data_IF_053626059923
#
_entry.id   IF_053626059923
#
_cell.length_a   1.000
_cell.length_b   1.000
_cell.length_c   1.000
_cell.angle_alpha   90.00
_cell.angle_beta   90.00
_cell.angle_gamma   90.00
#
_symmetry.space_group_name_H-M   'P 1'
#
loop_
_entity.id
_entity.type
_entity.pdbx_description
1 polymer ?
#
# COMPACT_ATOMS: atom_id res chain seq x y z
N UNK A 1 -5.98 -9.76 -24.71
CA UNK A 1 -4.56 -9.74 -24.79
C UNK A 1 -3.36 -8.61 -24.33
N UNK A 2 -3.51 -7.67 -23.27
CA UNK A 2 -2.51 -6.51 -22.80
C UNK A 2 -2.25 -6.99 -20.97
N UNK A 3 -2.80 -8.53 -21.05
CA UNK A 3 -2.60 -8.85 -19.49
C UNK A 3 -1.42 -9.98 -19.66
N UNK A 4 -0.87 -9.88 -20.56
CA UNK A 4 0.46 -11.21 -20.60
C UNK A 4 1.73 -10.17 -21.24
N UNK A 5 1.91 -9.09 -20.86
CA UNK A 5 3.28 -8.33 -20.55
C UNK A 5 3.45 -8.28 -19.35
N UNK A 6 3.46 -8.40 -18.21
CA UNK A 6 4.01 -8.12 -16.73
C UNK A 6 5.20 -7.02 -17.15
N UNK A 7 5.76 -6.83 -17.63
CA UNK A 7 6.82 -5.65 -18.12
C UNK A 7 6.50 -4.80 -18.17
N UNK A 8 5.01 -4.64 -18.85
CA UNK A 8 4.00 -2.99 -19.12
C UNK A 8 3.55 -2.56 -18.00
N UNK A 9 2.99 -3.48 -17.40
CA UNK A 9 2.20 -3.10 -16.01
C UNK A 9 3.37 -2.84 -14.95
N UNK A 10 4.43 -3.74 -15.27
CA UNK A 10 5.72 -3.49 -14.15
C UNK A 10 6.26 -1.72 -14.00
N UNK A 11 6.48 -1.26 -15.41
CA UNK A 11 6.84 0.13 -15.69
C UNK A 11 5.58 1.62 -15.27
N UNK A 12 3.94 1.08 -15.78
CA UNK A 12 3.36 1.76 -15.58
C UNK A 12 2.86 1.94 -14.06
N UNK A 13 2.93 0.90 -13.47
CA UNK A 13 2.65 1.52 -11.88
C UNK A 13 3.52 2.13 -11.17
N UNK A 14 5.34 2.07 -11.23
CA UNK A 14 5.76 3.23 -10.72
C UNK A 14 5.48 5.33 -11.07
N UNK A 15 5.14 4.65 -12.66
CA UNK A 15 4.57 5.92 -12.98
C UNK A 15 3.41 6.58 -12.61
N UNK A 16 2.11 5.85 -12.18
CA UNK A 16 0.97 6.26 -11.90
C UNK A 16 1.25 6.54 -10.78
N UNK A 17 2.15 5.34 -9.71
CA UNK A 17 2.43 5.91 -8.12
C UNK A 17 3.53 7.17 -8.21
N UNK A 18 4.57 7.42 -8.70
CA UNK A 18 5.06 8.64 -8.50
C UNK A 18 4.14 9.79 -9.19
N UNK A 19 3.56 10.01 -10.25
CA UNK A 19 2.85 10.83 -10.76
C UNK A 19 1.64 11.06 -9.42
N UNK A 20 1.28 10.16 -8.59
CA UNK A 20 0.30 10.57 -7.53
C UNK A 20 0.65 11.29 -6.40
N UNK A 21 1.75 10.96 -6.45
CA UNK A 21 2.96 11.57 -5.04
C UNK A 21 2.85 13.46 -5.24
N UNK A 22 3.06 13.46 -6.43
CA UNK A 22 3.36 15.02 -7.14
C UNK A 22 2.15 15.67 -6.83
N UNK A 23 0.98 14.71 -7.44
CA UNK A 23 -0.72 15.34 -7.55
C UNK A 23 -0.94 15.97 -6.48
N UNK A 24 -0.56 14.32 -5.59
CA UNK A 24 -1.16 14.80 -3.87
C UNK A 24 -0.61 15.90 -3.08
N UNK A 25 1.01 16.17 -3.51
CA UNK A 25 1.48 17.08 -2.46
C UNK A 25 0.94 18.73 -3.74
N UNK A 26 0.42 18.50 -4.11
CA UNK A 26 -0.28 19.94 -5.00
C UNK A 26 -1.51 20.01 -4.58
N UNK A 27 -2.52 18.98 -4.30
CA UNK A 27 -3.70 18.86 -4.21
C UNK A 27 -3.88 19.13 -2.05
N UNK A 28 -2.76 18.48 -1.85
CA UNK A 28 -2.81 18.99 -0.13
C UNK A 28 -2.68 20.43 -0.19
N UNK A 29 -2.03 21.62 -0.76
CA UNK A 29 -1.91 22.57 -0.67
C UNK A 29 -3.33 23.37 -0.46
N UNK A 30 -4.53 22.90 -0.85
CA UNK A 30 -5.56 23.13 -0.91
C UNK A 30 -6.90 22.44 -0.08
N UNK A 31 -7.04 21.11 -0.15
CA UNK A 31 -7.57 20.10 0.84
C UNK A 31 -6.61 19.31 1.52
N UNK A 32 -7.10 19.11 2.83
CA UNK A 32 -6.51 18.16 4.16
C UNK A 32 -6.42 16.75 3.21
N UNK A 33 -4.82 16.13 3.65
CA UNK A 33 -4.46 14.99 3.24
C UNK A 33 -5.58 13.76 3.09
N UNK A 34 -6.02 13.67 4.12
CA UNK A 34 -6.49 12.61 4.91
C UNK A 34 -8.95 12.63 3.66
N UNK A 35 -8.85 14.10 3.58
CA UNK A 35 -9.89 14.08 3.23
C UNK A 35 -9.82 13.39 1.42
N UNK A 36 -8.49 14.26 0.86
CA UNK A 36 -8.56 13.29 -0.47
C UNK A 36 -8.46 11.62 -0.59
N UNK A 37 -7.33 11.09 0.58
CA UNK A 37 -7.38 9.73 0.97
C UNK A 37 -8.76 8.70 0.72
N UNK A 38 -9.72 9.80 1.93
CA UNK A 38 -11.03 9.31 1.79
C UNK A 38 -11.80 9.36 0.59
N UNK A 39 -12.41 10.35 -0.32
CA UNK A 39 -12.59 10.52 -1.63
C UNK A 39 -12.10 9.99 -2.77
N UNK A 40 -11.05 9.57 -2.38
CA UNK A 40 -10.28 7.99 -3.39
C UNK A 40 -10.75 6.99 -3.19
N UNK A 41 -10.89 6.21 -2.20
CA UNK A 41 -10.80 5.33 -1.35
C UNK A 41 -12.22 4.58 -1.58
N UNK A 42 -13.20 6.04 -1.52
CA UNK A 42 -14.81 5.85 -1.60
C UNK A 42 -14.99 5.87 -2.85
N UNK A 43 -14.97 6.43 -3.74
CA UNK A 43 -14.76 6.18 -5.57
C UNK A 43 -14.06 4.85 -5.74
N UNK A 44 -12.96 4.37 -5.27
CA UNK A 44 -12.27 3.25 -5.25
C UNK A 44 -13.68 2.28 -5.06
N UNK A 45 -13.89 2.22 -3.62
CA UNK A 45 -15.34 1.40 -3.14
C UNK A 45 -16.21 0.90 -4.15
N UNK A 46 -16.96 2.24 -4.17
CA UNK A 46 -18.27 2.54 -4.90
C UNK A 46 -17.74 1.86 -6.59
N UNK A 47 -16.37 1.87 -6.75
CA UNK A 47 -16.29 1.02 -8.11
C UNK A 47 -16.47 -0.39 -8.24
N UNK A 48 -15.39 -0.83 -6.87
CA UNK A 48 -15.29 -2.51 -7.13
C UNK A 48 -16.61 -2.77 -6.36
N UNK A 49 -17.40 -2.50 -5.36
CA UNK A 49 -18.21 -3.32 -5.08
C UNK A 49 -19.05 -3.62 -5.95
N UNK A 50 -19.92 -3.06 -6.98
CA UNK A 50 -20.21 -4.16 -7.92
C UNK A 50 -19.80 -5.14 -8.38
N UNK A 51 -18.69 -5.39 -8.88
CA UNK A 51 -17.61 -6.18 -8.76
C UNK A 51 -17.22 -7.20 -7.69
N UNK A 52 -16.66 -7.23 -6.75
CA UNK A 52 -17.12 -7.48 -5.56
C UNK A 52 -18.00 -8.26 -5.40
N UNK A 53 -19.06 -7.78 -5.23
CA UNK A 53 -20.62 -8.32 -4.50
C UNK A 53 -20.68 -9.58 -3.98
N UNK A 54 -20.66 -10.36 -5.36
CA UNK A 54 -21.06 -11.58 -6.38
C UNK A 54 -19.97 -12.69 -5.03
N UNK A 55 -18.39 -12.24 -4.96
CA UNK A 55 -17.60 -12.15 -4.34
C UNK A 55 -18.16 -12.65 -2.53
N UNK A 56 -18.57 -11.28 -2.02
CA UNK A 56 -18.50 -11.10 -0.94
C UNK A 56 -19.51 -11.82 -0.28
N UNK A 57 -20.97 -11.94 -1.27
CA UNK A 57 -21.43 -12.52 -0.71
C UNK A 57 -22.20 -14.13 -0.73
N UNK A 58 -20.90 -14.64 -1.95
CA UNK A 58 -20.62 -15.98 -1.33
C UNK A 58 -20.02 -16.62 -0.07
N UNK A 59 -19.15 -15.35 0.28
CA UNK A 59 -18.25 -15.59 1.87
C UNK A 59 -18.38 -14.88 2.84
N UNK A 60 -19.93 -14.29 2.49
CA UNK A 60 -20.43 -13.55 3.68
C UNK A 60 -20.35 -14.41 5.20
N UNK A 61 -20.72 -15.51 5.25
CA UNK A 61 -20.51 -16.17 6.62
C UNK A 61 -18.90 -16.22 7.44
N UNK A 62 -18.14 -16.45 6.52
CA UNK A 62 -16.76 -16.26 6.92
C UNK A 62 -16.22 -14.81 6.95
N UNK A 63 -17.10 -13.78 6.23
CA UNK A 63 -16.62 -12.14 6.40
C UNK A 63 -16.83 -12.38 7.91
N UNK A 64 -18.25 -12.19 8.18
CA UNK A 64 -19.14 -12.01 9.53
C UNK A 64 -18.08 -12.48 10.56
N UNK A 65 -17.92 -13.56 10.42
CA UNK A 65 -17.06 -14.17 11.23
C UNK A 65 -15.35 -13.37 11.53
N UNK A 66 -14.78 -13.26 10.83
CA UNK A 66 -14.02 -12.16 11.24
C UNK A 66 -13.85 -10.72 11.10
N UNK A 67 -15.20 -9.96 11.22
CA UNK A 67 -15.04 -8.70 10.79
C UNK A 67 -14.22 -7.84 11.66
N UNK A 68 -13.86 -8.22 13.17
CA UNK A 68 -13.61 -7.64 13.75
C UNK A 68 -11.74 -7.30 13.82
N UNK A 69 -11.60 -8.31 13.43
CA UNK A 69 -10.17 -8.75 12.59
C UNK A 69 -9.39 -7.84 11.69
N UNK A 70 -10.99 -7.87 10.34
CA UNK A 70 -10.78 -7.01 9.15
C UNK A 70 -10.70 -5.53 9.53
N UNK A 71 -11.58 -5.08 10.75
CA UNK A 71 -11.59 -4.21 11.16
C UNK A 71 -10.35 -3.08 11.59
N UNK A 72 -9.93 -4.04 12.58
CA UNK A 72 -8.33 -4.12 13.13
C UNK A 72 -7.64 -3.89 12.17
N UNK A 73 -7.53 -4.48 10.98
CA UNK A 73 -6.15 -4.62 10.16
C UNK A 73 -6.90 -3.42 9.39
N UNK A 74 -7.91 -2.67 8.87
CA UNK A 74 -8.00 -1.74 7.71
C UNK A 74 -8.32 -0.56 8.94
N UNK A 75 -8.45 -0.41 10.04
CA UNK A 75 -7.79 0.92 11.00
C UNK A 75 -6.20 0.66 11.05
N UNK A 76 -5.29 -0.17 11.39
CA UNK A 76 -4.17 -0.15 11.73
C UNK A 76 -3.23 -0.60 10.72
N UNK A 77 -3.39 -1.09 9.65
CA UNK A 77 -2.94 -1.28 8.63
C UNK A 77 -2.97 -0.24 7.61
N UNK A 78 -4.14 -0.16 7.04
CA UNK A 78 -4.86 1.08 6.23
C UNK A 78 -4.76 2.52 6.86
N UNK A 79 -5.47 2.73 7.53
CA UNK A 79 -5.49 4.37 7.96
C UNK A 79 -4.93 4.84 8.89
N UNK A 80 -4.15 4.28 10.17
CA UNK A 80 -2.93 4.15 10.65
C UNK A 80 -1.73 4.40 9.71
N UNK A 81 -1.53 3.72 8.88
CA UNK A 81 -0.62 3.95 7.72
C UNK A 81 -0.23 4.96 7.06
N UNK A 82 -1.98 5.56 6.36
CA UNK A 82 -2.45 6.80 5.47
C UNK A 82 -1.83 7.82 6.79
N UNK A 83 -2.49 8.17 7.94
CA UNK A 83 -2.49 8.99 8.90
C UNK A 83 -0.96 9.28 8.95
N UNK A 84 -0.10 8.22 9.64
CA UNK A 84 1.72 8.62 9.83
C UNK A 84 2.14 8.63 8.69
N UNK A 85 1.60 8.07 7.33
CA UNK A 85 2.31 8.44 5.94
C UNK A 85 2.10 10.22 5.71
N UNK A 86 0.94 10.47 5.71
CA UNK A 86 0.69 12.01 5.77
C UNK A 86 1.48 12.60 6.62
N UNK A 87 1.24 12.49 8.23
CA UNK A 87 2.00 13.42 9.25
C UNK A 87 3.68 13.52 8.62
N UNK A 88 4.41 12.07 8.44
CA UNK A 88 5.66 12.00 8.15
C UNK A 88 5.87 13.30 6.43
N UNK A 89 4.86 13.46 5.92
CA UNK A 89 4.78 14.75 4.60
C UNK A 89 4.95 15.77 5.22
N UNK A 90 4.31 16.00 6.67
CA UNK A 90 4.36 16.85 7.10
C UNK A 90 5.57 17.53 8.21
N UNK A 91 6.20 16.83 8.29
CA UNK A 91 7.76 16.96 9.12
C UNK A 91 8.83 17.13 8.17
N UNK A 92 8.45 15.91 7.25
CA UNK A 92 10.03 15.59 5.64
C UNK A 92 9.64 15.73 4.67
N UNK A 93 10.65 15.72 3.80
CA UNK A 93 10.61 15.72 2.07
C UNK A 93 9.45 14.19 1.39
N UNK A 94 9.16 14.94 0.90
CA UNK A 94 8.40 13.96 -0.65
C UNK A 94 9.73 12.59 -0.68
N UNK A 95 10.63 13.54 -0.75
CA UNK A 95 12.02 12.29 -1.23
C UNK A 95 12.36 11.40 -0.21
N UNK A 96 11.94 11.88 1.11
CA UNK A 96 12.69 11.14 2.15
C UNK A 96 11.83 10.19 2.51
N UNK A 97 10.55 10.29 2.65
CA UNK A 97 9.34 9.61 2.70
C UNK A 97 8.89 8.37 1.31
N UNK A 98 9.21 8.93 0.18
CA UNK A 98 9.96 7.96 -0.59
C UNK A 98 10.93 6.78 -0.52
N UNK A 99 12.42 7.33 0.30
CA UNK A 99 12.87 6.17 0.47
C UNK A 99 12.30 5.29 1.25
N UNK A 100 12.32 6.29 2.91
CA UNK A 100 11.69 5.16 3.94
C UNK A 100 10.27 3.76 2.92
N UNK A 101 9.66 4.42 1.87
CA UNK A 101 8.82 3.79 0.96
C UNK A 101 9.96 2.66 0.57
N UNK A 102 10.55 2.97 0.03
CA UNK A 102 11.34 1.94 -0.72
C UNK A 102 11.95 0.64 -0.04
N UNK A 103 12.48 1.25 1.31
CA UNK A 103 13.02 0.15 2.24
C UNK A 103 11.74 -1.10 3.30
N UNK A 104 10.40 -0.48 3.21
CA UNK A 104 9.42 -1.19 3.77
C UNK A 104 9.89 -2.78 3.54
N UNK A 105 9.47 -3.11 1.84
CA UNK A 105 9.52 -4.24 1.58
C UNK A 105 10.90 -5.10 2.58
N UNK A 106 12.44 -4.22 3.07
CA UNK A 106 12.85 -4.68 3.24
C UNK A 106 12.95 -4.64 4.41
N UNK A 107 11.99 -3.87 5.89
CA UNK A 107 11.79 -4.14 6.90
C UNK A 107 11.21 -5.14 7.18
N UNK A 108 9.90 -5.23 6.20
CA UNK A 108 9.15 -6.79 6.29
C UNK A 108 9.45 -8.26 6.20
N UNK A 109 10.37 -8.03 5.34
CA UNK A 109 11.60 -9.99 5.31
C UNK A 109 11.93 -9.83 6.91
N UNK A 110 12.53 -8.79 6.86
CA UNK A 110 13.88 -8.97 8.62
C UNK A 110 12.57 -8.62 9.64
N UNK A 111 11.44 -8.11 9.64
CA UNK A 111 9.92 -8.63 10.55
C UNK A 111 9.52 -9.81 10.40
N UNK A 112 9.44 -10.34 9.45
CA UNK A 112 9.12 -12.11 9.12
C UNK A 112 10.22 -12.90 9.22
N UNK A 113 11.63 -12.84 9.06
CA UNK A 113 12.37 -13.74 9.64
C UNK A 113 12.38 -14.02 10.96
N UNK A 114 12.31 -12.75 12.10
CA UNK A 114 12.28 -12.42 13.56
C UNK A 114 11.28 -12.80 13.91
N UNK A 115 10.11 -12.48 13.40
CA UNK A 115 8.91 -12.71 14.66
C UNK A 115 8.16 -14.01 13.74
N UNK A 116 8.35 -14.12 12.72
CA UNK A 116 7.82 -15.68 12.37
C UNK A 116 8.72 -16.97 11.95
N UNK A 117 10.35 -16.06 12.14
CA UNK A 117 11.24 -17.48 11.77
C UNK A 117 11.32 -18.00 10.74
N UNK A 118 11.17 -17.35 9.66
CA UNK A 118 10.85 -17.36 8.57
C UNK A 118 12.44 -17.83 7.87
N UNK A 119 12.43 -18.64 7.18
CA UNK A 119 14.25 -18.85 6.71
C UNK A 119 14.18 -18.21 5.48
N UNK A 120 14.70 -17.21 5.15
CA UNK A 120 15.31 -16.54 4.05
C UNK A 120 15.94 -16.93 3.13
N UNK A 121 15.07 -17.39 1.85
CA UNK A 121 16.26 -17.97 0.86
C UNK A 121 17.30 -17.22 0.19
N UNK A 122 18.41 -17.60 -0.43
CA UNK A 122 19.56 -16.76 -1.02
C UNK A 122 19.28 -15.63 -1.74
N UNK A 123 18.16 -15.78 -2.40
CA UNK A 123 17.74 -14.83 -3.36
C UNK A 123 16.77 -13.77 -3.11
N UNK A 124 16.31 -14.12 -2.21
CA UNK A 124 15.52 -12.96 -0.81
C UNK A 124 16.72 -11.80 -0.63
N UNK A 125 17.86 -12.55 0.44
CA UNK A 125 18.90 -11.72 0.58
C UNK A 125 19.74 -10.76 -0.32
N UNK A 126 19.78 -11.31 -1.76
CA UNK A 126 20.74 -10.61 -2.39
C UNK A 126 19.63 -9.84 -2.69
N UNK A 127 18.63 -9.73 -3.26
CA UNK A 127 17.61 -8.84 -2.90
C UNK A 127 17.00 -7.84 -2.09
N UNK A 128 17.65 -8.28 -0.81
CA UNK A 128 17.51 -7.20 0.30
C UNK A 128 18.54 -6.15 -0.08
N UNK A 129 19.55 -6.98 -0.04
CA UNK A 129 20.91 -6.36 -0.07
C UNK A 129 21.44 -5.06 -1.44
N UNK A 130 20.82 -5.84 -2.70
CA UNK A 130 20.63 -5.05 -3.85
C UNK A 130 20.07 -3.56 -3.57
N UNK A 131 18.18 -4.26 -3.09
CA UNK A 131 17.51 -3.01 -2.80
C UNK A 131 18.21 -1.92 -1.79
N UNK A 132 18.87 -2.42 -0.90
CA UNK A 132 19.68 -1.37 0.00
C UNK A 132 20.70 -0.43 -0.50
N UNK A 133 21.41 -0.88 -1.29
CA UNK A 133 22.61 0.14 -2.29
C UNK A 133 22.20 0.69 -3.64
N UNK A 134 20.67 0.17 -3.90
CA UNK A 134 20.12 0.87 -5.09
C UNK A 134 19.08 1.88 -4.43
#
# INVERSE_FOLDING_TARGET
MLLNRPYFLLFLAPLIWGGHVVVAKVATAEVAPMTLTLLRWTVALTVITPFAWRSVKREWEVIRQHLLLLFICGIMGFAGFNMLYYLALEYTTALNVALIQAAIPMLILLINAIVFRYRMVLPQVVGLILAFIG
#
